data_IF_753891081728
#
_entry.id   IF_753891081728
#
_cell.length_a   1.000
_cell.length_b   1.000
_cell.length_c   1.000
_cell.angle_alpha   90.00
_cell.angle_beta   90.00
_cell.angle_gamma   90.00
#
_symmetry.space_group_name_H-M   'P 1'
#
loop_
_entity.id
_entity.type
_entity.pdbx_description
1 polymer ?
#
# COMPACT_ATOMS: atom_id res chain seq x y z
N UNK A 1 -4.06 7.14 -4.62
CA UNK A 1 -3.83 7.63 -2.99
C UNK A 1 -2.04 8.67 -3.50
N UNK A 2 -2.27 9.75 -2.83
CA UNK A 2 -0.85 10.28 -2.76
C UNK A 2 -0.01 9.72 -1.61
N UNK A 3 1.67 9.92 -1.77
CA UNK A 3 2.68 9.91 -1.07
C UNK A 3 2.91 10.61 0.44
N UNK A 4 2.03 11.34 0.13
CA UNK A 4 1.91 12.85 1.18
C UNK A 4 1.04 11.78 2.36
N UNK A 5 0.15 11.30 1.98
CA UNK A 5 -0.90 10.49 2.92
C UNK A 5 -0.57 9.45 3.21
N UNK A 6 0.41 8.30 2.20
CA UNK A 6 1.15 7.94 3.21
C UNK A 6 2.48 7.44 4.04
N UNK A 7 2.96 8.63 3.87
CA UNK A 7 4.00 8.62 4.57
C UNK A 7 3.63 9.69 6.36
N UNK A 8 1.88 10.74 5.93
CA UNK A 8 1.14 10.64 7.03
C UNK A 8 0.66 9.75 7.87
N UNK A 9 0.46 8.52 7.30
CA UNK A 9 -0.19 7.57 7.74
C UNK A 9 0.53 6.00 8.52
N UNK A 10 2.19 6.19 7.65
CA UNK A 10 3.24 4.94 8.45
C UNK A 10 4.42 5.78 8.78
N UNK A 11 4.39 6.80 9.48
CA UNK A 11 5.21 7.56 10.26
C UNK A 11 6.82 7.63 9.40
N UNK A 12 6.64 7.36 8.16
CA UNK A 12 7.59 6.84 7.39
C UNK A 12 8.31 7.92 6.12
N UNK A 13 9.31 8.64 6.66
CA UNK A 13 9.81 9.91 5.37
C UNK A 13 10.03 9.41 4.16
N UNK A 14 9.52 10.20 3.58
CA UNK A 14 9.34 10.37 1.87
C UNK A 14 9.96 9.48 1.08
N UNK A 15 11.26 9.43 1.31
CA UNK A 15 12.80 8.74 0.97
C UNK A 15 12.59 7.20 1.18
N UNK A 16 11.81 6.45 2.10
CA UNK A 16 11.84 5.06 2.32
C UNK A 16 10.36 4.85 1.50
N UNK A 17 9.05 5.63 1.44
CA UNK A 17 8.14 5.63 0.47
C UNK A 17 8.48 5.34 -0.93
N UNK A 18 9.56 6.48 -1.40
CA UNK A 18 9.85 6.53 -2.52
C UNK A 18 10.66 5.32 -3.14
N UNK A 19 11.52 4.82 -2.50
CA UNK A 19 12.58 3.49 -2.77
C UNK A 19 11.34 2.23 -2.81
N UNK A 20 10.53 2.27 -1.97
CA UNK A 20 9.36 1.21 -1.73
C UNK A 20 9.07 1.12 -3.11
N UNK A 21 8.18 2.28 -3.38
CA UNK A 21 7.34 2.21 -4.50
C UNK A 21 8.21 2.18 -5.76
N UNK A 22 8.94 2.48 -5.86
CA UNK A 22 10.47 2.65 -7.31
C UNK A 22 10.27 1.06 -7.53
N UNK A 23 10.29 0.19 -6.40
CA UNK A 23 10.86 -1.35 -6.44
C UNK A 23 9.96 -1.76 -7.00
N UNK A 24 8.49 -2.12 -6.51
CA UNK A 24 7.23 -2.28 -6.80
C UNK A 24 6.49 -2.02 -8.08
N UNK A 25 6.97 -0.63 -8.78
CA UNK A 25 7.07 -0.29 -9.90
C UNK A 25 7.91 -0.94 -11.12
N UNK A 26 9.24 -0.86 -10.41
CA UNK A 26 10.17 -2.21 -11.31
C UNK A 26 9.31 -3.66 -11.59
N UNK A 27 8.69 -4.01 -10.32
CA UNK A 27 8.06 -4.83 -11.17
C UNK A 27 6.49 -5.20 -11.18
N UNK A 28 6.15 -3.90 -11.87
CA UNK A 28 4.91 -3.99 -12.44
C UNK A 28 3.28 -4.17 -11.68
N UNK A 29 4.03 -4.54 -10.37
CA UNK A 29 2.49 -4.52 -9.06
C UNK A 29 2.25 -3.35 -9.04
N UNK A 30 2.62 -1.86 -8.98
CA UNK A 30 1.84 -0.87 -8.63
C UNK A 30 2.39 0.54 -10.31
N UNK A 31 1.45 1.10 -10.77
CA UNK A 31 2.00 2.62 -11.43
C UNK A 31 2.18 3.71 -10.74
N UNK A 32 3.19 4.19 -10.59
CA UNK A 32 3.13 5.45 -9.90
C UNK A 32 3.46 6.91 -11.25
N UNK A 33 2.78 7.86 -10.84
CA UNK A 33 3.00 8.74 -11.66
C UNK A 33 2.58 9.93 -11.45
N UNK A 34 2.90 11.18 -11.21
CA UNK A 34 2.76 12.34 -10.56
C UNK A 34 1.74 12.37 -9.31
N UNK A 35 2.76 11.26 -8.70
CA UNK A 35 2.78 11.35 -6.78
C UNK A 35 1.08 10.32 -6.77
N UNK A 36 -0.04 9.89 -7.58
CA UNK A 36 -0.61 8.97 -7.81
C UNK A 36 0.18 7.56 -8.04
N UNK A 37 -0.36 6.66 -6.73
CA UNK A 37 -0.62 5.23 -6.78
C UNK A 37 -1.23 4.15 -7.58
N UNK A 38 -1.17 3.91 -8.12
CA UNK A 38 -2.37 2.96 -8.83
C UNK A 38 -1.78 1.24 -8.87
N UNK A 39 -2.52 0.34 -8.07
CA UNK A 39 -2.45 -0.78 -7.99
C UNK A 39 -2.50 -1.43 -9.26
N UNK A 40 -1.43 -2.15 -9.77
CA UNK A 40 -2.39 -2.54 -11.14
C UNK A 40 -2.53 -4.43 -10.31
N UNK A 41 -1.27 -4.81 -10.06
CA UNK A 41 -1.95 -6.24 -9.74
C UNK A 41 -1.88 -6.38 -8.08
N UNK A 42 -2.94 -6.59 -6.87
CA UNK A 42 -3.36 -6.36 -5.79
C UNK A 42 -2.57 -7.84 -5.46
N UNK A 43 -2.84 -9.26 -5.84
CA UNK A 43 -2.16 -9.95 -5.54
C UNK A 43 -0.69 -10.39 -5.12
N UNK A 44 0.19 -9.63 -6.20
CA UNK A 44 1.00 -9.60 -5.97
C UNK A 44 1.68 -8.27 -4.90
N UNK A 45 1.10 -8.10 -5.10
CA UNK A 45 1.22 -6.72 -3.97
C UNK A 45 1.05 -7.37 -2.30
N UNK A 46 -0.16 -7.96 -2.10
CA UNK A 46 -0.49 -8.82 -0.89
C UNK A 46 0.62 -9.70 -0.81
N UNK A 47 1.43 -10.63 -1.34
CA UNK A 47 2.63 -11.20 -1.20
C UNK A 47 3.75 -10.76 -0.85
N UNK A 48 4.11 -9.48 -1.42
CA UNK A 48 4.87 -8.81 -0.72
C UNK A 48 5.16 -8.14 0.40
N UNK A 49 4.01 -7.82 0.77
CA UNK A 49 3.16 -7.57 2.47
C UNK A 49 4.04 -8.36 3.56
N UNK A 50 4.42 -8.05 4.73
CA UNK A 50 4.42 -8.66 5.62
C UNK A 50 3.14 -9.11 6.09
N UNK A 51 3.13 -10.01 7.38
CA UNK A 51 2.02 -10.29 7.49
C UNK A 51 1.01 -9.31 8.27
N UNK A 52 1.60 -8.52 8.86
CA UNK A 52 1.10 -7.16 9.66
C UNK A 52 -0.29 -6.72 8.29
N UNK A 53 -0.01 -7.00 7.45
CA UNK A 53 -1.12 -6.63 6.17
C UNK A 53 -2.23 -7.40 6.67
N UNK A 54 -2.14 -8.54 6.80
CA UNK A 54 -3.37 -9.49 6.87
C UNK A 54 -3.81 -9.52 8.26
N UNK A 55 -3.20 -8.59 9.40
CA UNK A 55 -3.60 -8.61 10.46
C UNK A 55 -4.45 -7.27 10.34
N UNK A 56 -4.22 -6.65 9.78
CA UNK A 56 -4.99 -5.06 9.39
C UNK A 56 -6.15 -5.06 8.56
N UNK A 57 -6.03 -6.07 7.77
CA UNK A 57 -6.84 -6.02 6.31
C UNK A 57 -8.16 -7.13 7.42
N UNK A 58 -7.89 -7.81 8.11
CA UNK A 58 -8.69 -8.59 9.30
C UNK A 58 -9.66 -7.93 10.00
N UNK A 59 -8.99 -6.94 10.78
CA UNK A 59 -9.79 -6.01 11.64
C UNK A 59 -10.33 -5.00 10.85
N UNK A 60 -9.96 -4.36 9.30
CA UNK A 60 -10.75 -3.90 8.90
C UNK A 60 -11.73 -4.76 8.55
N UNK A 61 -11.25 -5.62 8.10
CA UNK A 61 -13.04 -6.36 7.62
C UNK A 61 -13.74 -6.90 8.26
N UNK A 62 -13.87 -6.91 9.88
CA UNK A 62 -14.07 -7.46 11.14
C UNK A 62 -15.10 -5.59 11.20
N UNK A 63 -14.07 -4.84 11.30
CA UNK A 63 -14.77 -3.74 11.51
C UNK A 63 -16.04 -3.22 10.48
N UNK A 64 -16.28 -2.97 9.46
CA UNK A 64 -16.66 -2.87 8.46
C UNK A 64 -17.71 -4.09 7.95
N UNK A 65 -17.59 -5.10 8.55
CA UNK A 65 -18.30 -6.15 8.04
C UNK A 65 -19.85 -5.67 8.72
N UNK A 66 -19.68 -5.24 9.74
CA UNK A 66 -21.49 -4.65 10.93
C UNK A 66 -21.83 -3.77 9.75
N UNK A 67 -21.54 -2.63 8.99
CA UNK A 67 -22.33 -2.44 7.94
C UNK A 67 -23.45 -2.95 6.67
N UNK A 68 -23.65 -4.35 6.39
CA UNK A 68 -25.13 -4.50 6.03
C UNK A 68 -26.33 -4.45 6.90
#
# INVERSE_FOLDING_TARGET
MTQELISIMLGVRREGITSAASNLQKEKIIDYSRGTICVLDRHRLEERCCECYEVVKKEYSRLFSDIC
#
